data_IF_038185180648
#
_entry.id   IF_038185180648
#
_cell.length_a   1.000
_cell.length_b   1.000
_cell.length_c   1.000
_cell.angle_alpha   90.00
_cell.angle_beta   90.00
_cell.angle_gamma   90.00
#
_symmetry.space_group_name_H-M   'P 1'
#
loop_
_entity.id
_entity.type
_entity.pdbx_description
1 polymer ?
#
# COMPACT_ATOMS: atom_id res chain seq x y z
N UNK A 1 26.95 11.03 14.85
CA UNK A 1 27.59 10.46 15.50
C UNK A 1 27.27 11.11 14.96
N UNK A 2 26.97 10.82 14.70
CA UNK A 2 27.45 10.49 14.86
C UNK A 2 27.01 10.78 15.13
N UNK A 3 27.05 10.90 14.81
CA UNK A 3 27.62 10.91 15.12
C UNK A 3 27.11 10.96 15.18
N UNK A 4 27.14 11.01 14.54
CA UNK A 4 27.46 11.05 15.23
C UNK A 4 26.94 11.42 14.87
N UNK A 5 26.50 11.59 14.84
CA UNK A 5 26.74 11.50 15.56
C UNK A 5 26.56 11.65 15.27
N UNK A 6 26.26 12.11 14.84
CA UNK A 6 26.51 12.13 15.68
C UNK A 6 26.25 12.24 15.41
N UNK A 7 26.04 11.88 15.02
CA UNK A 7 26.19 11.67 15.60
C UNK A 7 26.01 12.28 15.69
N UNK A 8 25.41 12.20 15.17
CA UNK A 8 25.40 12.04 15.55
C UNK A 8 25.17 12.61 15.20
N UNK A 9 24.98 12.29 14.73
CA UNK A 9 25.55 12.18 15.00
C UNK A 9 25.26 12.35 14.62
N UNK A 10 24.62 11.97 14.71
CA UNK A 10 24.92 11.73 14.61
C UNK A 10 25.08 12.08 14.34
N UNK A 11 24.70 11.89 12.85
CA UNK A 11 25.17 11.60 13.32
C UNK A 11 25.06 11.53 12.78
N UNK A 12 24.63 11.34 12.52
CA UNK A 12 25.19 11.17 12.72
C UNK A 12 25.62 11.03 12.80
N UNK A 13 25.58 10.79 11.96
CA UNK A 13 26.25 10.51 12.23
C UNK A 13 25.77 10.05 11.73
N UNK A 14 25.57 10.78 11.14
CA UNK A 14 26.51 9.93 11.20
C UNK A 14 26.36 9.58 11.48
N UNK A 15 26.45 9.45 10.89
CA UNK A 15 27.16 8.58 11.02
C UNK A 15 27.41 8.05 10.53
N UNK A 16 27.12 7.92 10.88
CA UNK A 16 27.85 7.05 10.74
C UNK A 16 28.08 6.85 10.63
N UNK A 17 27.66 5.86 9.91
CA UNK A 17 27.91 4.93 10.65
C UNK A 17 27.66 4.79 10.26
N UNK A 18 27.22 4.50 9.73
CA UNK A 18 27.63 3.51 9.98
C UNK A 18 26.40 3.59 9.16
N UNK A 19 26.25 3.66 8.31
CA UNK A 19 26.11 3.60 7.96
C UNK A 19 25.63 3.32 7.13
N UNK A 20 25.42 3.68 7.13
CA UNK A 20 25.16 3.25 6.48
C UNK A 20 24.84 3.35 5.56
N UNK A 21 24.42 4.16 4.63
CA UNK A 21 24.28 4.66 4.68
C UNK A 21 23.71 4.80 3.22
N UNK A 22 23.38 4.13 3.21
CA UNK A 22 23.20 4.23 2.84
C UNK A 22 22.49 4.69 1.92
N UNK A 23 22.06 4.77 1.15
CA UNK A 23 22.38 4.87 1.07
C UNK A 23 22.06 4.83 0.76
N UNK A 24 21.61 4.01 0.27
CA UNK A 24 22.15 4.41 0.42
C UNK A 24 22.13 3.92 0.49
N UNK A 25 22.41 3.64 0.09
CA UNK A 25 22.83 3.21 0.88
C UNK A 25 22.44 3.56 1.66
N UNK A 26 22.33 3.55 1.32
CA UNK A 26 21.99 3.83 2.27
C UNK A 26 20.51 3.60 3.30
N UNK A 27 20.77 2.17 3.33
CA UNK A 27 20.00 2.09 4.53
C UNK A 27 20.22 2.22 6.00
N UNK A 28 20.43 3.10 6.41
CA UNK A 28 20.62 3.61 7.54
C UNK A 28 19.18 3.67 8.39
N UNK A 29 19.31 4.08 9.90
CA UNK A 29 17.99 3.95 10.65
C UNK A 29 16.89 5.07 10.05
N UNK A 30 17.68 6.41 9.43
CA UNK A 30 16.33 7.29 9.43
C UNK A 30 16.02 6.61 8.34
N UNK A 31 16.31 5.76 7.03
CA UNK A 31 15.58 5.26 6.20
C UNK A 31 14.70 4.22 6.67
N UNK A 32 14.82 3.22 7.71
CA UNK A 32 13.80 2.72 8.07
C UNK A 32 12.80 3.39 9.09
N UNK A 33 13.09 4.79 9.76
CA UNK A 33 12.26 4.94 9.95
C UNK A 33 11.23 5.80 9.37
N UNK A 34 11.23 6.09 8.19
CA UNK A 34 9.94 6.23 7.40
C UNK A 34 9.17 5.09 6.81
N UNK A 35 9.65 3.90 6.67
CA UNK A 35 8.48 2.90 6.97
C UNK A 35 7.67 2.71 7.60
N UNK A 36 6.40 2.48 6.83
CA UNK A 36 5.48 2.28 7.72
C UNK A 36 5.27 1.14 8.91
N UNK A 37 4.78 1.07 10.34
CA UNK A 37 5.12 0.66 11.25
C UNK A 37 4.27 -0.81 11.62
N UNK A 38 3.00 -0.51 10.78
CA UNK A 38 1.98 -1.73 10.39
C UNK A 38 1.78 -2.46 9.28
N UNK A 39 0.83 -2.57 8.62
CA UNK A 39 -0.16 -3.71 7.63
C UNK A 39 -1.03 -2.15 7.57
N UNK A 40 -1.22 -1.56 6.94
CA UNK A 40 -2.89 -0.54 6.91
C UNK A 40 -3.58 -0.54 5.58
N UNK A 41 -4.53 -0.53 5.10
CA UNK A 41 -4.74 -0.64 4.26
C UNK A 41 -5.98 0.97 4.39
N UNK A 42 -5.67 2.23 3.29
CA UNK A 42 -6.74 3.35 3.73
C UNK A 42 -7.66 3.18 2.63
N UNK A 43 -8.65 4.09 3.13
CA UNK A 43 -9.86 3.83 2.43
C UNK A 43 -9.67 4.60 1.12
N UNK A 44 -10.38 4.08 -0.21
CA UNK A 44 -10.38 4.71 -1.26
C UNK A 44 -10.52 5.82 -1.89
N UNK A 45 -10.01 6.38 -2.43
CA UNK A 45 -10.48 7.66 -2.50
C UNK A 45 -10.70 8.39 -4.14
N UNK A 46 -11.55 8.99 -5.04
CA UNK A 46 -12.49 9.33 -4.21
C UNK A 46 -13.80 8.63 -3.96
N UNK A 47 -14.45 8.84 -3.12
CA UNK A 47 -15.70 7.54 -2.78
C UNK A 47 -16.83 8.16 -2.81
N UNK A 48 -18.24 8.55 -3.12
CA UNK A 48 -18.54 7.85 -4.50
C UNK A 48 -16.59 8.18 -5.41
N UNK A 49 -16.59 7.12 -6.60
CA UNK A 49 -16.32 7.37 -7.69
C UNK A 49 -16.82 7.44 -8.85
N UNK A 50 -15.79 8.01 -9.69
CA UNK A 50 -16.50 8.02 -11.21
C UNK A 50 -15.39 8.43 -12.34
N UNK A 51 -14.80 7.52 -13.20
CA UNK A 51 -15.15 5.63 -12.99
C UNK A 51 -14.40 5.43 -12.40
N UNK A 52 -13.00 5.72 -11.97
CA UNK A 52 -11.78 5.36 -11.32
C UNK A 52 -11.61 6.05 -9.79
N UNK A 53 -11.26 5.05 -8.83
CA UNK A 53 -10.53 5.28 -7.74
C UNK A 53 -9.15 4.65 -7.26
N UNK A 54 -8.35 5.76 -6.33
CA UNK A 54 -7.06 5.02 -5.39
C UNK A 54 -7.27 4.05 -4.50
N UNK A 55 -6.49 3.29 -4.42
CA UNK A 55 -6.97 2.43 -3.28
C UNK A 55 -5.08 2.76 -2.37
N UNK A 56 -5.05 3.16 -1.45
CA UNK A 56 -3.62 2.96 -0.98
C UNK A 56 -3.45 2.57 0.46
N UNK A 57 -2.32 1.42 0.11
CA UNK A 57 -1.67 0.81 1.57
C UNK A 57 -0.84 1.16 1.85
N UNK A 58 -0.30 0.51 3.02
CA UNK A 58 1.17 0.15 3.70
C UNK A 58 1.85 -0.53 4.02
N UNK A 59 2.75 -0.98 3.87
CA UNK A 59 3.69 -2.28 4.32
C UNK A 59 4.78 -1.99 5.21
N UNK A 60 5.03 -2.92 6.49
CA UNK A 60 6.48 -2.40 7.31
C UNK A 60 7.24 -3.04 6.47
N UNK A 61 6.84 -4.17 5.69
CA UNK A 61 8.24 -5.06 4.94
C UNK A 61 7.61 -5.80 3.96
N UNK A 62 8.35 -6.63 3.08
CA UNK A 62 8.43 -6.87 1.63
C UNK A 62 7.06 -8.22 2.33
N UNK A 63 6.05 -7.97 1.66
CA UNK A 63 5.08 -9.11 2.11
C UNK A 63 4.42 -9.40 0.45
N UNK A 64 3.58 -10.78 0.55
CA UNK A 64 2.59 -10.85 -0.72
C UNK A 64 1.03 -10.17 -0.15
N UNK A 65 0.50 -9.39 -1.19
CA UNK A 65 -0.70 -9.17 -1.24
C UNK A 65 -1.27 -9.16 -2.30
N UNK A 66 -2.73 -9.21 -1.70
CA UNK A 66 -3.87 -9.82 -2.95
C UNK A 66 -5.05 -7.99 -2.64
N UNK A 67 -5.16 -7.72 -3.59
CA UNK A 67 -6.72 -6.64 -3.59
C UNK A 67 -7.56 -7.06 -4.66
N UNK A 68 -8.56 -7.70 -4.01
CA UNK A 68 -9.70 -7.71 -5.60
C UNK A 68 -10.76 -6.86 -4.61
N UNK A 69 -11.89 -6.97 -5.85
CA UNK A 69 -12.57 -5.94 -6.13
C UNK A 69 -14.19 -7.04 -5.97
N UNK A 70 -14.96 -7.07 -4.95
CA UNK A 70 -16.27 -8.24 -4.72
C UNK A 70 -17.54 -6.83 -5.35
N UNK A 71 -18.66 -7.68 -5.52
CA UNK A 71 -19.87 -7.02 -5.46
C UNK A 71 -20.39 -7.51 -3.84
N UNK A 72 -21.48 -7.12 -4.08
CA UNK A 72 -22.38 -7.54 -2.24
C UNK A 72 -22.70 -8.90 -1.82
N UNK A 73 -22.84 -9.71 -3.70
CA UNK A 73 -23.34 -10.60 -2.78
C UNK A 73 -21.63 -11.48 -3.04
N UNK A 74 -20.79 -11.02 -3.05
CA UNK A 74 -19.11 -11.84 -2.87
C UNK A 74 -18.85 -11.86 -4.19
N UNK A 75 -19.31 -12.07 -5.06
CA UNK A 75 -19.04 -12.53 -6.92
C UNK A 75 -17.63 -11.51 -7.04
N UNK A 76 -16.35 -12.04 -7.50
CA UNK A 76 -15.02 -11.73 -7.79
C UNK A 76 -15.66 -10.52 -8.95
N UNK A 77 -15.11 -9.29 -9.04
CA UNK A 77 -15.11 -8.18 -10.19
C UNK A 77 -14.27 -8.09 -10.99
N UNK A 78 -12.79 -7.92 -9.97
CA UNK A 78 -11.91 -7.35 -10.73
C UNK A 78 -10.47 -8.24 -9.55
N UNK A 79 -9.51 -8.90 -10.00
CA UNK A 79 -8.06 -8.51 -9.56
C UNK A 79 -7.17 -8.04 -9.73
N UNK A 80 -7.16 -7.11 -8.78
CA UNK A 80 -5.85 -5.83 -8.54
C UNK A 80 -4.59 -6.20 -8.21
N UNK A 81 -4.73 -7.36 -7.48
CA UNK A 81 -3.12 -7.70 -7.13
C UNK A 81 -3.18 -9.32 -6.80
N UNK A 82 -3.23 -9.58 -7.17
CA UNK A 82 -2.94 -11.57 -6.93
C UNK A 82 -1.89 -11.82 -6.25
N UNK A 83 -1.91 -12.06 -4.68
CA UNK A 83 -1.06 -12.22 -4.33
C UNK A 83 0.44 -12.40 -4.94
N UNK A 84 0.85 -10.90 -5.01
CA UNK A 84 1.91 -10.58 -5.51
C UNK A 84 2.97 -9.59 -4.68
N UNK A 85 4.72 -10.32 -4.40
CA UNK A 85 5.35 -10.02 -3.65
C UNK A 85 5.51 -8.37 -3.52
N UNK A 86 5.31 -7.73 -2.57
CA UNK A 86 5.59 -6.37 -2.90
C UNK A 86 6.24 -5.45 -1.73
N UNK A 87 7.14 -4.69 -1.87
CA UNK A 87 8.19 -4.35 -1.23
C UNK A 87 7.76 -3.44 -0.05
N UNK A 88 8.08 -3.52 1.31
CA UNK A 88 7.87 -2.39 2.24
C UNK A 88 7.47 -0.84 2.08
N UNK A 89 6.93 -0.40 2.41
CA UNK A 89 6.72 1.39 2.09
C UNK A 89 4.85 1.33 1.56
N UNK A 90 5.03 2.98 1.11
CA UNK A 90 3.98 3.19 1.17
C UNK A 90 3.19 2.78 -0.50
N UNK A 91 2.13 2.88 -0.37
CA UNK A 91 1.33 1.93 -1.84
C UNK A 91 0.29 2.40 -2.56
N UNK A 92 -0.18 2.69 -3.99
CA UNK A 92 -1.04 3.07 -3.89
C UNK A 92 -1.47 2.11 -5.65
N UNK A 93 -2.76 1.74 -5.37
CA UNK A 93 -3.30 1.34 -6.81
C UNK A 93 -4.54 1.84 -7.50
N UNK A 94 -4.77 2.00 -8.63
CA UNK A 94 -6.03 2.37 -8.73
C UNK A 94 -7.14 1.35 -10.17
N UNK A 95 -8.30 1.37 -9.30
CA UNK A 95 -9.34 1.17 -10.09
C UNK A 95 -10.10 1.59 -10.63
N UNK A 96 -9.75 1.06 -12.48
CA UNK A 96 -10.79 2.19 -13.19
C UNK A 96 -12.13 1.71 -13.32
N UNK A 97 -12.35 1.43 -12.67
CA UNK A 97 -14.34 0.68 -12.69
C UNK A 97 -14.32 -0.38 -13.96
N UNK A 98 -12.96 -1.46 -14.56
CA UNK A 98 -13.10 -2.16 -15.25
C UNK A 98 -13.61 -3.12 -14.70
N UNK A 99 -14.52 -4.67 -14.94
CA UNK A 99 -14.17 -5.96 -14.47
C UNK A 99 -13.12 -6.57 -15.16
N UNK A 100 -12.82 -7.81 -14.81
CA UNK A 100 -11.69 -8.54 -15.46
C UNK A 100 -11.88 -8.99 -16.73
N UNK A 101 -12.32 -9.18 -17.15
CA UNK A 101 -13.32 -8.75 -18.48
C UNK A 101 -13.01 -7.79 -19.42
N UNK A 102 -12.65 -6.58 -18.86
CA UNK A 102 -12.18 -5.39 -19.46
C UNK A 102 -13.50 -4.74 -19.65
N UNK A 103 -15.20 -5.00 -19.08
CA UNK A 103 -16.19 -4.43 -19.45
C UNK A 103 -16.62 -3.38 -18.33
N UNK A 104 -17.27 -2.33 -18.41
CA UNK A 104 -17.22 -1.53 -17.30
C UNK A 104 -18.61 -2.09 -16.55
N UNK A 105 -18.02 -2.01 -14.81
CA UNK A 105 -18.64 -2.44 -14.21
C UNK A 105 -19.90 -1.14 -13.69
N UNK A 106 -21.09 -2.20 -13.49
CA UNK A 106 -22.32 -1.08 -13.02
C UNK A 106 -22.27 -0.04 -12.13
N UNK A 107 -22.87 0.85 -12.21
CA UNK A 107 -22.72 1.51 -10.67
C UNK A 107 -23.83 0.79 -9.49
N UNK A 108 -22.94 0.79 -8.37
CA UNK A 108 -23.37 0.59 -7.43
C UNK A 108 -22.45 0.37 -5.98
N UNK A 109 -22.72 -0.58 -5.20
CA UNK A 109 -21.43 -0.27 -4.10
C UNK A 109 -21.01 -1.53 -4.58
N UNK A 110 -19.71 -2.14 -4.23
CA UNK A 110 -18.60 -2.69 -4.31
C UNK A 110 -17.57 -2.99 -2.79
N UNK A 111 -17.22 -3.96 -2.69
CA UNK A 111 -16.13 -3.74 -1.65
C UNK A 111 -14.63 -4.62 -2.03
N UNK A 112 -13.66 -3.59 -1.53
CA UNK A 112 -12.79 -3.87 -1.63
C UNK A 112 -11.99 -4.42 -0.62
N UNK A 113 -11.14 -5.50 -0.90
CA UNK A 113 -10.99 -7.03 -0.37
C UNK A 113 -9.47 -6.87 -0.45
N UNK A 114 -8.48 -6.35 0.73
CA UNK A 114 -6.94 -6.38 0.78
C UNK A 114 -6.73 -7.74 1.43
N UNK A 115 -5.92 -7.99 1.47
CA UNK A 115 -5.03 -9.29 2.19
C UNK A 115 -4.00 -9.48 2.12
N UNK A 116 -3.06 -9.96 2.96
CA UNK A 116 -1.87 -9.79 3.15
C UNK A 116 -1.23 -10.49 4.40
N UNK A 117 -0.73 -12.17 4.69
CA UNK A 117 -0.78 -12.58 5.53
C UNK A 117 -1.70 -12.97 6.60
N UNK A 118 -2.35 -12.63 7.84
CA UNK A 118 -3.25 -12.61 8.64
C UNK A 118 -3.88 -11.33 8.69
N UNK A 119 -3.79 -10.17 8.12
CA UNK A 119 -4.68 -9.45 7.81
C UNK A 119 -5.49 -9.15 7.09
N UNK A 120 -6.94 -8.82 7.00
CA UNK A 120 -7.61 -8.49 6.31
C UNK A 120 -8.14 -7.28 6.15
N UNK A 121 -8.67 -6.49 5.30
CA UNK A 121 -9.50 -5.61 5.40
C UNK A 121 -10.45 -5.28 4.26
N UNK A 122 -11.40 -4.91 4.47
CA UNK A 122 -12.96 -4.51 3.33
C UNK A 122 -13.13 -2.78 3.55
N UNK A 123 -12.76 -2.65 2.87
CA UNK A 123 -13.54 -1.16 2.32
C UNK A 123 -14.78 -0.71 1.28
N UNK A 124 -15.95 -0.07 1.55
CA UNK A 124 -16.76 -0.01 0.68
C UNK A 124 -16.70 1.16 -0.30
N UNK A 125 -17.02 0.72 -1.61
CA UNK A 125 -16.86 1.85 -2.48
C UNK A 125 -17.63 1.66 -3.52
N UNK A 126 -18.25 3.24 -4.03
CA UNK A 126 -19.36 3.77 -4.35
C UNK A 126 -19.33 3.62 -5.61
N UNK A 127 -20.08 3.17 -6.89
CA UNK A 127 -19.55 3.65 -7.99
C UNK A 127 -20.65 4.44 -8.50
N UNK A 128 -20.54 5.43 -9.09
CA UNK A 128 -21.09 6.65 -9.71
C UNK A 128 -21.40 6.74 -11.51
N UNK A 129 -21.92 6.33 -11.74
CA UNK A 129 -21.89 6.79 -13.58
C UNK A 129 -22.76 8.00 -14.26
#
# INVERSE_FOLDING_TARGET
ERDGVDTLGQVEELDFNGVVYTVAGILNADNLALLPSKIKMLPNYPNPFNPATNIKFELPEETYVSIIVVDVLGRLVRSLINEEKIAGGYHHIKWDGLTDSGAPASSGVYLIHFSSNNYNEYYKALLIK
#
